data_IF_313527834608
#
_entry.id   IF_313527834608
#
_cell.length_a   1.000
_cell.length_b   1.000
_cell.length_c   1.000
_cell.angle_alpha   90.00
_cell.angle_beta   90.00
_cell.angle_gamma   90.00
#
_symmetry.space_group_name_H-M   'P 1'
#
loop_
_entity.id
_entity.type
_entity.pdbx_description
1 polymer ?
#
# COMPACT_ATOMS: atom_id res chain seq x y z
N UNK A 1 -22.72 51.04 13.56
CA UNK A 1 -21.59 50.57 13.64
C UNK A 1 -21.06 49.22 13.81
N UNK A 2 -21.46 48.11 13.33
CA UNK A 2 -21.34 46.99 13.43
C UNK A 2 -20.29 46.46 12.91
N UNK A 3 -19.55 45.69 14.46
CA UNK A 3 -18.12 45.18 14.45
C UNK A 3 -18.01 44.12 14.03
N UNK A 4 -17.45 43.78 13.06
CA UNK A 4 -17.14 42.28 12.31
C UNK A 4 -15.91 41.98 13.03
N UNK A 5 -16.53 40.60 13.43
CA UNK A 5 -15.27 39.59 13.92
C UNK A 5 -14.88 38.66 12.94
N UNK A 6 -13.23 38.97 12.88
CA UNK A 6 -12.26 38.57 12.51
C UNK A 6 -11.76 37.12 12.52
N UNK A 7 -12.31 35.77 11.92
CA UNK A 7 -12.34 34.44 12.01
C UNK A 7 -10.90 34.52 11.90
N UNK A 8 -9.89 33.75 12.94
CA UNK A 8 -8.86 33.78 12.93
C UNK A 8 -8.54 32.58 12.05
N UNK A 9 -7.46 32.06 11.12
CA UNK A 9 -7.20 31.22 10.24
C UNK A 9 -7.16 29.81 11.42
N UNK A 10 -7.80 28.78 11.51
CA UNK A 10 -7.71 27.61 12.00
C UNK A 10 -5.90 27.13 11.69
N UNK A 11 -4.68 26.88 12.12
CA UNK A 11 -4.00 26.50 11.81
C UNK A 11 -3.97 25.18 12.22
N UNK A 12 -4.11 24.32 10.90
CA UNK A 12 -3.75 22.99 10.91
C UNK A 12 -3.28 22.31 11.35
N UNK A 13 -3.03 22.11 12.98
CA UNK A 13 -1.62 21.03 13.36
C UNK A 13 -1.64 20.05 12.61
N UNK A 14 -0.42 19.74 11.87
CA UNK A 14 -0.04 18.78 10.60
C UNK A 14 -0.24 17.40 11.73
N UNK A 15 -0.77 16.90 11.06
CA UNK A 15 -0.81 14.98 12.23
C UNK A 15 0.97 14.81 12.30
N UNK A 16 1.29 14.33 13.34
CA UNK A 16 2.32 13.90 13.38
C UNK A 16 2.94 13.02 12.46
N UNK A 17 1.77 11.90 11.79
CA UNK A 17 2.05 10.93 11.08
C UNK A 17 2.37 11.58 9.61
N UNK A 18 1.65 12.23 9.18
CA UNK A 18 1.93 12.86 7.84
C UNK A 18 3.73 13.67 8.09
N UNK A 19 3.63 13.79 8.78
CA UNK A 19 5.52 14.75 8.88
C UNK A 19 6.16 13.13 8.59
N UNK A 20 6.22 12.08 9.48
CA UNK A 20 6.84 11.01 9.33
C UNK A 20 6.98 10.80 7.68
N UNK A 21 5.70 9.90 7.54
CA UNK A 21 5.37 9.58 6.00
C UNK A 21 6.30 10.57 5.18
N UNK A 22 6.19 12.19 5.04
CA UNK A 22 6.92 13.07 4.34
C UNK A 22 8.67 12.60 3.95
N UNK A 23 9.16 12.66 5.29
CA UNK A 23 10.00 11.52 5.52
C UNK A 23 10.51 10.54 4.73
N UNK A 24 9.57 9.38 4.86
CA UNK A 24 9.80 7.98 4.23
C UNK A 24 9.88 8.43 2.94
N UNK A 25 8.75 9.10 2.33
CA UNK A 25 8.11 9.54 1.38
C UNK A 25 9.97 9.84 0.40
N UNK A 26 10.44 10.78 1.10
CA UNK A 26 12.16 11.77 0.70
C UNK A 26 12.87 10.43 0.43
N UNK A 27 13.04 9.31 1.62
CA UNK A 27 14.06 8.16 1.23
C UNK A 27 14.21 7.42 0.06
N UNK A 28 12.83 6.84 -0.42
CA UNK A 28 12.44 6.22 -1.31
C UNK A 28 12.85 7.40 -2.74
N UNK A 29 13.30 7.97 -2.67
CA UNK A 29 13.24 8.60 -3.78
C UNK A 29 14.76 8.97 -4.27
N UNK A 30 15.81 8.15 -3.47
CA UNK A 30 17.12 7.83 -3.50
C UNK A 30 17.47 7.03 -4.71
N UNK A 31 18.24 6.89 -5.81
CA UNK A 31 18.42 5.80 -6.60
C UNK A 31 19.50 4.93 -6.32
N UNK A 32 19.48 4.17 -5.65
CA UNK A 32 20.43 3.03 -5.24
C UNK A 32 21.19 2.64 -6.11
N UNK A 33 22.44 2.60 -6.09
CA UNK A 33 23.80 2.79 -6.84
C UNK A 33 23.81 0.73 -6.51
N UNK A 34 23.65 -0.03 -7.53
CA UNK A 34 23.94 -1.09 -7.42
C UNK A 34 25.54 -1.34 -7.80
N UNK A 35 26.47 -2.43 -6.53
CA UNK A 35 27.35 -2.56 -6.30
C UNK A 35 27.25 -4.05 -6.13
N UNK A 36 28.12 -4.37 -7.26
CA UNK A 36 28.58 -5.92 -7.71
C UNK A 36 28.61 -7.09 -6.74
N UNK A 37 28.44 -8.10 -7.09
CA UNK A 37 29.22 -9.35 -7.15
C UNK A 37 28.46 -11.25 -7.23
N UNK A 38 29.13 -11.85 -7.53
CA UNK A 38 28.49 -13.28 -8.16
C UNK A 38 28.52 -14.54 -7.08
N UNK A 39 27.63 -15.14 -7.14
CA UNK A 39 27.61 -16.38 -7.25
C UNK A 39 26.89 -17.41 -7.79
N UNK A 40 26.89 -18.95 -8.12
CA UNK A 40 28.07 -19.68 -7.23
C UNK A 40 27.81 -20.69 -8.07
N UNK A 41 28.81 -21.34 -8.53
CA UNK A 41 28.69 -23.06 -9.35
C UNK A 41 27.67 -24.11 -8.23
N UNK A 42 27.18 -24.66 -9.03
CA UNK A 42 26.89 -26.60 -8.84
C UNK A 42 26.54 -27.27 -9.91
N UNK A 43 26.62 -28.49 -9.82
CA UNK A 43 26.98 -29.53 -10.81
C UNK A 43 25.55 -30.04 -10.69
N UNK A 44 25.40 -30.82 -11.67
CA UNK A 44 24.59 -32.26 -12.32
C UNK A 44 24.81 -33.07 -11.43
N UNK A 45 23.06 -33.21 -11.08
CA UNK A 45 23.30 -34.92 -10.70
C UNK A 45 22.36 -35.52 -11.22
N UNK A 46 22.52 -36.74 -11.66
CA UNK A 46 22.10 -37.79 -13.02
C UNK A 46 21.18 -38.86 -12.21
N UNK A 47 20.26 -39.48 -13.31
CA UNK A 47 19.59 -40.07 -13.91
C UNK A 47 17.76 -39.98 -13.07
N UNK A 48 17.04 -39.83 -14.03
CA UNK A 48 15.57 -40.46 -13.63
C UNK A 48 14.93 -40.00 -15.26
N UNK A 49 15.04 -41.20 -15.96
CA UNK A 49 14.26 -41.21 -17.57
C UNK A 49 12.87 -40.92 -17.16
N UNK A 50 11.95 -39.68 -17.27
CA UNK A 50 10.77 -39.29 -17.55
C UNK A 50 10.69 -38.74 -18.86
N UNK A 51 9.53 -39.49 -19.55
CA UNK A 51 9.07 -38.97 -20.52
C UNK A 51 8.60 -37.49 -20.59
N UNK A 52 9.65 -36.80 -21.86
CA UNK A 52 9.38 -35.69 -22.02
C UNK A 52 7.41 -35.63 -22.71
N UNK A 53 7.05 -34.47 -21.97
CA UNK A 53 5.57 -34.30 -22.46
C UNK A 53 6.15 -32.95 -23.49
N UNK A 54 5.75 -33.09 -24.85
CA UNK A 54 6.03 -31.77 -25.67
C UNK A 54 5.57 -30.70 -25.15
N UNK A 55 6.22 -29.64 -25.35
CA UNK A 55 6.56 -28.08 -24.95
C UNK A 55 4.80 -27.66 -24.93
N UNK A 56 4.37 -27.34 -24.43
CA UNK A 56 3.16 -26.32 -24.38
C UNK A 56 3.35 -25.15 -24.80
N UNK A 57 3.60 -24.18 -26.36
CA UNK A 57 3.96 -23.66 -27.15
C UNK A 57 3.96 -22.23 -25.87
N UNK A 58 5.07 -21.29 -26.31
CA UNK A 58 4.36 -19.92 -25.09
C UNK A 58 2.91 -19.51 -25.14
N UNK A 59 2.19 -20.11 -24.21
CA UNK A 59 0.93 -19.32 -23.75
C UNK A 59 1.31 -17.67 -23.99
N UNK A 60 0.65 -16.90 -24.98
CA UNK A 60 0.48 -15.59 -25.56
C UNK A 60 -0.26 -15.04 -24.27
N UNK A 61 0.21 -14.47 -23.07
CA UNK A 61 -0.38 -14.43 -21.45
C UNK A 61 -0.65 -13.16 -21.81
N UNK A 62 -2.03 -13.19 -22.00
CA UNK A 62 -2.21 -11.78 -22.03
C UNK A 62 -2.00 -10.94 -20.28
N UNK A 63 -1.62 -9.62 -20.01
CA UNK A 63 -0.71 -9.97 -18.72
C UNK A 63 -2.17 -9.78 -17.76
N UNK A 64 -1.97 -10.27 -16.76
CA UNK A 64 -3.11 -9.91 -15.72
C UNK A 64 -3.67 -8.81 -15.32
N UNK A 65 -4.40 -8.21 -15.75
CA UNK A 65 -4.68 -7.15 -15.29
C UNK A 65 -4.58 -6.74 -13.25
N UNK A 66 -4.68 -7.68 -12.77
CA UNK A 66 -4.45 -7.51 -11.13
C UNK A 66 -3.14 -7.85 -10.45
N UNK A 67 -2.27 -7.97 -11.63
CA UNK A 67 -0.79 -8.04 -11.35
C UNK A 67 -0.08 -6.31 -11.53
N UNK A 68 1.04 -6.25 -11.28
CA UNK A 68 2.09 -4.99 -11.62
C UNK A 68 2.55 -5.84 -12.61
N UNK A 69 2.56 -4.33 -13.19
CA UNK A 69 3.50 -4.63 -15.15
C UNK A 69 4.85 -4.30 -14.61
N UNK A 70 5.58 -3.78 -13.66
CA UNK A 70 6.98 -3.81 -13.26
C UNK A 70 7.51 -3.36 -11.61
N UNK A 71 8.46 -3.56 -11.74
CA UNK A 71 8.70 -3.50 -9.98
C UNK A 71 9.24 -2.02 -9.24
N UNK A 72 8.87 -0.63 -10.37
CA UNK A 72 8.87 0.32 -10.15
C UNK A 72 7.64 1.29 -9.23
N UNK A 73 8.27 1.42 -7.71
CA UNK A 73 6.98 1.77 -6.80
C UNK A 73 7.45 3.27 -6.48
N UNK A 74 7.90 3.87 -7.90
CA UNK A 74 7.75 5.57 -7.70
C UNK A 74 6.72 6.31 -7.94
N UNK A 75 6.17 7.26 -7.66
CA UNK A 75 5.37 7.79 -7.76
C UNK A 75 5.03 8.64 -9.08
N UNK A 76 3.65 7.94 -9.48
CA UNK A 76 3.33 8.44 -11.24
C UNK A 76 2.54 10.14 -10.63
N UNK A 77 2.49 10.11 -12.18
CA UNK A 77 1.38 11.65 -12.64
C UNK A 77 -0.14 10.95 -12.32
N UNK A 78 -0.72 9.57 -12.48
CA UNK A 78 -1.83 9.05 -11.93
C UNK A 78 -1.44 7.42 -10.63
N UNK A 79 -2.27 8.04 -10.15
CA UNK A 79 -2.87 7.09 -8.74
C UNK A 79 -3.97 6.55 -8.64
N UNK A 80 -4.54 5.52 -7.67
CA UNK A 80 -5.28 4.87 -7.36
C UNK A 80 -5.29 4.65 -6.05
N UNK A 81 -6.42 5.05 -5.24
CA UNK A 81 -6.49 4.66 -4.09
C UNK A 81 -7.54 3.79 -3.22
N UNK A 82 -7.39 2.75 -1.90
CA UNK A 82 -8.60 2.52 -1.67
C UNK A 82 -8.83 2.47 -0.28
N UNK A 83 -9.95 2.81 0.08
CA UNK A 83 -9.91 2.65 1.65
C UNK A 83 -10.90 2.06 2.22
N UNK A 84 -10.73 1.49 3.44
CA UNK A 84 -11.33 0.54 4.31
C UNK A 84 -11.58 1.44 5.36
N UNK A 85 -13.19 1.52 5.41
CA UNK A 85 -13.90 2.52 7.14
C UNK A 85 -14.24 0.72 8.14
N UNK A 86 -13.86 1.35 9.48
CA UNK A 86 -14.62 1.18 10.75
C UNK A 86 -16.00 1.34 11.15
N UNK A 87 -16.56 0.92 11.78
CA UNK A 87 -17.66 1.75 12.87
C UNK A 87 -17.04 2.53 14.14
N UNK A 88 -17.20 3.45 13.97
CA UNK A 88 -16.96 4.19 15.66
C UNK A 88 -18.06 5.07 16.28
N UNK A 89 -17.91 5.43 17.68
CA UNK A 89 -19.17 5.79 18.59
C UNK A 89 -20.01 4.90 18.59
N UNK A 90 -21.57 5.06 18.16
CA UNK A 90 -22.33 3.82 18.32
C UNK A 90 -22.83 2.71 16.90
N UNK A 91 -20.94 3.32 15.92
CA UNK A 91 -21.51 1.87 15.13
C UNK A 91 -22.14 3.12 14.13
N UNK A 92 -22.97 3.66 13.92
CA UNK A 92 -23.20 4.48 12.99
C UNK A 92 -22.33 5.37 12.35
N UNK A 93 -21.48 6.06 12.58
CA UNK A 93 -19.97 6.63 12.10
C UNK A 93 -18.94 5.75 11.39
N UNK A 94 -18.70 6.07 9.96
CA UNK A 94 -17.33 5.26 9.33
C UNK A 94 -16.31 6.61 9.86
N UNK A 95 -15.44 5.43 10.18
CA UNK A 95 -13.91 6.33 10.30
C UNK A 95 -12.90 5.71 9.50
N UNK A 96 -11.92 6.33 8.92
CA UNK A 96 -10.60 5.97 8.16
C UNK A 96 -10.40 3.85 8.87
N UNK A 97 -10.11 2.96 8.64
CA UNK A 97 -9.17 2.15 9.36
C UNK A 97 -8.26 1.50 8.35
N UNK A 98 -7.96 1.69 7.03
CA UNK A 98 -6.84 1.83 6.07
C UNK A 98 -6.75 2.03 4.47
N UNK A 99 -5.92 2.83 4.62
CA UNK A 99 -5.78 3.12 3.02
C UNK A 99 -4.72 2.48 2.14
N UNK A 100 -4.53 2.18 1.38
CA UNK A 100 -3.99 2.08 0.26
C UNK A 100 -3.91 2.98 -0.68
N UNK A 101 -2.85 3.06 -1.49
CA UNK A 101 -2.17 3.85 -2.62
C UNK A 101 -1.63 2.65 -3.57
N UNK A 102 -1.84 3.33 -4.87
CA UNK A 102 -1.14 2.15 -6.20
C UNK A 102 -0.69 3.49 -7.15
N UNK A 103 0.35 3.10 -8.19
CA UNK A 103 0.78 3.72 -9.02
C UNK A 103 0.12 3.12 -10.15
N UNK A 104 0.51 3.94 -11.61
CA UNK A 104 0.01 3.47 -13.07
C UNK A 104 0.19 2.04 -13.36
N UNK A 105 1.59 1.44 -12.69
CA UNK A 105 1.97 0.20 -12.60
C UNK A 105 1.12 -0.72 -11.61
N UNK A 106 0.21 -0.55 -11.17
CA UNK A 106 -0.44 -1.80 -9.91
C UNK A 106 0.89 -1.41 -8.79
N UNK A 107 2.07 -1.26 -8.60
CA UNK A 107 2.87 -0.65 -7.68
C UNK A 107 1.86 -0.09 -6.11
N UNK A 108 2.14 -0.95 -5.25
CA UNK A 108 1.66 -0.61 -3.36
C UNK A 108 2.69 0.78 -2.89
N UNK A 109 2.46 2.83 -3.33
CA UNK A 109 3.22 2.92 -2.62
C UNK A 109 2.90 3.63 -1.31
N UNK A 110 1.90 2.81 -1.06
CA UNK A 110 1.69 3.36 0.62
C UNK A 110 0.12 2.09 1.44
N UNK A 111 0.61 2.16 2.01
CA UNK A 111 -0.62 1.10 2.51
C UNK A 111 -0.29 0.87 4.42
N UNK A 112 -1.00 1.68 5.00
CA UNK A 112 -0.89 2.07 6.35
C UNK A 112 -2.35 1.68 6.99
N UNK A 113 -2.45 1.11 7.84
CA UNK A 113 -3.28 1.14 8.86
C UNK A 113 -3.43 1.96 9.54
N UNK A 114 -4.59 2.64 9.73
CA UNK A 114 -5.16 4.03 10.47
C UNK A 114 -6.16 3.79 11.65
N UNK A 115 -5.27 4.25 13.18
CA UNK A 115 -6.03 3.83 14.13
C UNK A 115 -6.95 5.23 14.60
N UNK A 116 -9.01 5.42 14.43
CA UNK A 116 -9.42 6.63 14.48
C UNK A 116 -9.20 6.83 15.86
N UNK A 117 -9.48 8.02 16.09
CA UNK A 117 -9.26 8.71 17.28
C UNK A 117 -10.78 7.80 18.16
N UNK A 118 -11.85 7.95 17.93
CA UNK A 118 -12.90 7.78 18.15
C UNK A 118 -13.24 6.36 18.65
N UNK A 119 -13.52 5.57 19.91
CA UNK A 119 -13.34 4.45 19.91
C UNK A 119 -14.15 3.36 18.80
N UNK A 120 -13.35 2.16 18.04
CA UNK A 120 -14.35 1.34 16.91
C UNK A 120 -14.72 0.47 17.96
N UNK A 121 -16.07 0.51 17.34
CA UNK A 121 -17.34 -0.84 18.31
C UNK A 121 -17.58 -1.68 16.98
N UNK A 122 -17.19 -1.21 15.84
CA UNK A 122 -17.60 -2.25 14.50
C UNK A 122 -16.31 -2.47 13.33
N UNK A 123 -15.80 -3.58 13.55
CA UNK A 123 -14.49 -3.21 12.65
C UNK A 123 -15.11 -3.63 10.73
N UNK A 124 -16.34 -3.84 11.18
CA UNK A 124 -16.85 -4.30 9.33
C UNK A 124 -15.49 -5.76 8.70
N UNK A 125 -15.06 -6.75 9.76
CA UNK A 125 -13.53 -7.00 9.12
C UNK A 125 -14.43 -8.27 7.86
N UNK A 126 -15.74 -8.26 7.98
CA UNK A 126 -16.37 -9.47 6.60
C UNK A 126 -16.51 -8.74 5.29
N UNK A 127 -16.13 -7.57 5.11
CA UNK A 127 -16.27 -6.35 4.17
C UNK A 127 -14.44 -6.11 4.26
N UNK A 128 -14.20 -5.06 5.19
CA UNK A 128 -12.48 -4.68 5.23
C UNK A 128 -11.58 -5.22 5.53
N UNK A 129 -12.25 -7.11 6.11
CA UNK A 129 -10.55 -7.48 6.38
C UNK A 129 -10.07 -6.64 7.87
N UNK A 130 -10.40 -5.31 8.36
CA UNK A 130 -9.59 -4.77 9.49
C UNK A 130 -9.89 -5.76 10.76
N UNK A 131 -8.92 -5.91 11.34
CA UNK A 131 -9.06 -7.03 12.80
C UNK A 131 -8.53 -5.82 14.23
N UNK A 132 -8.63 -5.98 15.00
CA UNK A 132 -8.45 -5.05 16.31
C UNK A 132 -7.00 -5.23 16.52
N UNK A 133 -6.02 -6.28 16.06
CA UNK A 133 -4.58 -6.48 15.91
C UNK A 133 -4.11 -5.19 15.39
N UNK A 134 -4.77 -4.56 13.54
CA UNK A 134 -4.27 -4.27 12.94
C UNK A 134 -4.23 -2.79 13.47
N UNK A 135 -5.28 -2.03 14.23
CA UNK A 135 -5.12 -0.64 15.01
C UNK A 135 -4.26 -0.99 15.83
N UNK A 136 -3.80 -1.44 16.56
CA UNK A 136 -2.81 -1.72 17.26
C UNK A 136 -1.46 -0.65 17.35
N UNK A 137 -1.08 0.47 17.20
CA UNK A 137 -0.18 1.06 17.30
C UNK A 137 0.00 2.32 18.24
#
# INVERSE_FOLDING_TARGET
>A
MSSERKKNPEHFQLNPNWAQLQQKLKSFAKPSRHSKNPQSETPNSILGKRKERPNSEPDDAKPNPLMPTNDDSSVTDVLAMDCEMVGVGQGNKSALGRVTVVNKWRNVIYDEFVRPVEHVVDFRTHISGIRPRDLRK
#
